data_IF_117690671511
#
_entry.id   IF_117690671511
#
_cell.length_a   1.000
_cell.length_b   1.000
_cell.length_c   1.000
_cell.angle_alpha   90.00
_cell.angle_beta   90.00
_cell.angle_gamma   90.00
#
_symmetry.space_group_name_H-M   'P 1'
#
loop_
_entity.id
_entity.type
_entity.pdbx_description
1 polymer ?
#
# COMPACT_ATOMS: atom_id res chain seq x y z
N UNK A 1 34.91 -2.15 -4.03
CA UNK A 1 33.58 -2.15 -4.51
C UNK A 1 33.92 -0.33 -4.26
N UNK A 2 32.87 0.47 -4.57
CA UNK A 2 32.51 1.58 -5.03
C UNK A 2 31.41 2.15 -3.68
N UNK A 3 30.32 0.82 -3.92
CA UNK A 3 29.31 0.50 -2.76
C UNK A 3 29.54 -0.88 -1.44
N UNK A 4 28.63 -0.36 -0.56
CA UNK A 4 28.48 -0.88 0.45
C UNK A 4 27.44 -1.98 0.15
N UNK A 5 27.54 -3.23 0.60
CA UNK A 5 26.11 -4.67 0.35
C UNK A 5 24.76 -3.91 0.96
N UNK A 6 23.54 -3.42 0.20
CA UNK A 6 22.75 -3.26 0.98
C UNK A 6 22.49 -1.27 1.28
N UNK A 7 23.71 -0.75 0.78
CA UNK A 7 23.65 0.85 0.59
C UNK A 7 22.74 1.43 -0.30
N UNK A 8 22.52 0.74 -1.54
CA UNK A 8 21.64 0.86 -2.57
C UNK A 8 21.07 -0.55 -3.25
N UNK A 9 20.03 -0.26 -3.11
CA UNK A 9 18.78 -1.96 -3.85
C UNK A 9 17.92 -1.19 -4.99
N UNK A 10 18.12 -1.65 -6.23
CA UNK A 10 17.57 -0.50 -7.43
C UNK A 10 16.03 -1.72 -7.42
N UNK A 11 14.96 -1.32 -7.85
CA UNK A 11 13.86 -1.81 -7.89
C UNK A 11 13.72 -1.71 -9.46
N UNK A 12 12.99 -2.26 -10.29
CA UNK A 12 12.06 -2.59 -11.63
C UNK A 12 11.37 -3.74 -11.81
N UNK A 13 10.51 -2.94 -13.04
CA UNK A 13 9.53 -4.39 -13.49
C UNK A 13 9.71 -4.29 -15.15
N UNK A 14 10.17 -5.75 -15.26
CA UNK A 14 10.19 -5.55 -17.08
C UNK A 14 8.93 -6.68 -17.60
N UNK A 15 8.25 -6.36 -18.79
CA UNK A 15 7.20 -7.08 -19.42
C UNK A 15 7.69 -7.95 -20.22
N UNK A 16 7.62 -9.17 -20.37
CA UNK A 16 7.40 -10.18 -21.34
C UNK A 16 6.32 -11.45 -20.85
N UNK A 17 6.21 -11.91 -22.22
CA UNK A 17 5.75 -13.64 -22.21
C UNK A 17 6.33 -14.27 -21.72
N UNK A 18 6.96 -14.87 -20.10
CA UNK A 18 7.56 -15.19 -19.20
C UNK A 18 7.70 -16.52 -19.51
N UNK A 19 6.39 -17.36 -19.78
CA UNK A 19 5.61 -18.31 -19.15
C UNK A 19 4.19 -18.01 -20.02
N UNK A 20 3.88 -19.69 -20.29
CA UNK A 20 2.83 -19.38 -20.77
C UNK A 20 2.02 -18.55 -22.01
N UNK A 21 1.09 -18.15 -22.35
CA UNK A 21 0.88 -17.40 -23.74
C UNK A 21 0.34 -15.63 -23.27
N UNK A 22 0.27 -15.48 -21.72
CA UNK A 22 0.11 -14.30 -21.23
C UNK A 22 1.14 -12.81 -21.13
N UNK A 23 1.69 -11.98 -21.36
CA UNK A 23 2.66 -11.24 -20.95
C UNK A 23 1.97 -11.03 -19.47
N UNK A 24 3.56 -11.18 -18.41
CA UNK A 24 3.61 -10.83 -17.17
C UNK A 24 4.70 -9.74 -16.55
N UNK A 25 4.23 -9.06 -15.82
CA UNK A 25 5.42 -8.17 -14.95
C UNK A 25 6.27 -9.17 -14.29
N UNK A 26 7.61 -8.61 -14.52
CA UNK A 26 8.65 -9.64 -13.82
C UNK A 26 8.74 -8.62 -12.76
N UNK A 27 9.01 -8.14 -11.28
CA UNK A 27 9.93 -7.17 -10.22
C UNK A 27 11.24 -7.87 -10.13
N UNK A 28 12.28 -7.43 -9.98
CA UNK A 28 13.56 -7.30 -9.68
C UNK A 28 14.00 -6.41 -8.72
N UNK A 29 14.58 -6.83 -7.78
CA UNK A 29 15.31 -6.39 -6.74
C UNK A 29 16.98 -6.19 -6.86
N UNK A 30 17.88 -5.69 -7.12
CA UNK A 30 19.50 -5.78 -7.44
C UNK A 30 19.58 -4.95 -6.58
N UNK A 31 21.14 -5.83 -5.66
CA UNK A 31 21.84 -4.89 -4.93
C UNK A 31 22.81 -4.66 -5.38
N UNK A 32 23.00 -2.92 -5.90
CA UNK A 32 24.22 -2.27 -6.63
C UNK A 32 25.73 -2.87 -6.71
N UNK A 33 26.42 -3.23 -5.19
CA UNK A 33 27.53 -3.42 -4.94
C UNK A 33 27.58 -4.80 -5.29
N UNK A 34 26.67 -5.85 -5.16
CA UNK A 34 27.29 -6.85 -5.43
C UNK A 34 26.67 -7.29 -6.70
N UNK A 35 25.59 -7.03 -7.00
CA UNK A 35 25.00 -7.04 -8.44
C UNK A 35 24.46 -8.53 -8.07
N UNK A 36 23.72 -9.07 -6.93
CA UNK A 36 22.93 -9.76 -6.51
C UNK A 36 21.81 -9.47 -6.57
N UNK A 37 20.92 -10.53 -7.16
CA UNK A 37 19.45 -10.25 -7.19
C UNK A 37 18.95 -10.92 -5.69
N UNK A 38 17.97 -9.86 -5.40
CA UNK A 38 18.07 -10.66 -3.90
C UNK A 38 16.39 -11.27 -3.93
N UNK A 39 15.58 -10.59 -4.49
CA UNK A 39 14.22 -11.44 -4.40
C UNK A 39 13.52 -10.97 -5.79
N UNK A 40 12.88 -11.74 -6.57
CA UNK A 40 11.48 -11.34 -7.85
C UNK A 40 10.71 -11.67 -7.75
N UNK A 41 9.76 -10.74 -8.37
CA UNK A 41 8.25 -11.29 -7.97
C UNK A 41 7.37 -11.25 -9.68
N UNK A 42 7.07 -12.32 -10.19
CA UNK A 42 6.10 -11.94 -11.11
C UNK A 42 4.60 -12.25 -11.01
N UNK A 43 3.81 -10.79 -11.83
CA UNK A 43 2.69 -10.48 -11.27
C UNK A 43 1.95 -10.11 -12.83
N UNK A 44 0.32 -10.09 -12.91
CA UNK A 44 -0.48 -9.62 -13.80
C UNK A 44 0.35 -8.41 -14.77
N UNK A 45 0.24 -7.22 -13.77
CA UNK A 45 0.73 -6.15 -14.36
C UNK A 45 1.93 -5.67 -12.90
N UNK A 46 2.40 -4.57 -13.13
CA UNK A 46 3.34 -4.50 -12.43
C UNK A 46 2.48 -3.05 -11.51
N UNK A 47 2.72 -4.02 -10.22
CA UNK A 47 1.68 -3.45 -9.20
C UNK A 47 2.50 -2.96 -7.91
N UNK A 48 1.53 -2.04 -6.92
CA UNK A 48 2.69 -1.43 -5.54
C UNK A 48 2.23 -2.64 -5.00
N UNK A 49 1.26 -3.74 -5.03
CA UNK A 49 1.61 -5.30 -3.96
C UNK A 49 2.84 -6.00 -4.33
N UNK A 50 2.98 -5.92 -5.58
CA UNK A 50 4.54 -6.82 -6.27
C UNK A 50 5.57 -6.32 -5.08
N UNK A 51 6.03 -5.35 -5.28
CA UNK A 51 7.12 -4.13 -4.37
C UNK A 51 6.53 -4.62 -2.58
N UNK A 52 5.40 -4.45 -2.16
CA UNK A 52 5.57 -4.85 -1.37
C UNK A 52 6.11 -6.13 -0.58
N UNK A 53 5.62 -6.94 -1.28
CA UNK A 53 6.46 -8.74 -1.33
C UNK A 53 7.56 -8.97 -1.20
N UNK A 54 8.47 -7.91 -2.46
CA UNK A 54 9.84 -7.92 -2.97
C UNK A 54 10.36 -7.24 -1.39
N UNK A 55 10.03 -5.94 -0.95
CA UNK A 55 10.46 -5.67 0.40
C UNK A 55 10.66 -6.40 1.42
N UNK A 56 9.22 -7.07 1.55
CA UNK A 56 8.85 -7.59 2.94
C UNK A 56 10.22 -8.70 3.00
N UNK A 57 9.97 -10.07 1.84
CA UNK A 57 11.10 -10.99 1.53
C UNK A 57 12.84 -10.83 1.48
N UNK A 58 12.59 -9.22 1.20
CA UNK A 58 14.17 -8.76 1.17
C UNK A 58 14.51 -8.49 2.84
N UNK A 59 13.40 -7.73 2.96
CA UNK A 59 13.40 -7.71 4.74
C UNK A 59 13.91 -8.82 6.15
N UNK A 60 13.17 -9.88 5.84
CA UNK A 60 13.17 -10.84 6.23
C UNK A 60 14.61 -11.80 6.04
N UNK A 61 14.86 -11.96 5.31
CA UNK A 61 16.37 -12.47 4.56
C UNK A 61 17.12 -11.61 4.72
N UNK A 62 17.51 -10.46 4.42
CA UNK A 62 18.68 -9.72 4.04
C UNK A 62 18.54 -8.75 5.25
N UNK A 63 17.80 -8.27 5.76
CA UNK A 63 17.78 -7.12 6.53
C UNK A 63 17.24 -5.74 5.99
N UNK A 64 17.05 -4.36 6.46
CA UNK A 64 16.36 -3.47 6.52
C UNK A 64 17.64 -2.63 5.26
N UNK A 65 17.49 -2.21 3.49
CA UNK A 65 18.21 -1.68 3.24
C UNK A 65 18.70 -0.36 3.68
N UNK A 66 19.43 0.54 3.39
CA UNK A 66 19.98 1.85 3.38
C UNK A 66 19.09 2.75 2.53
N UNK A 67 18.92 2.75 1.33
CA UNK A 67 18.66 3.11 0.33
C UNK A 67 17.88 2.16 -0.98
N UNK A 68 16.46 2.75 -1.43
CA UNK A 68 16.05 1.73 -2.35
C UNK A 68 16.15 3.10 -4.09
N UNK A 69 16.36 2.75 -5.00
CA UNK A 69 15.99 3.47 -6.12
C UNK A 69 14.93 2.95 -7.22
N UNK A 70 14.23 3.61 -7.69
CA UNK A 70 12.71 3.04 -8.43
C UNK A 70 12.93 4.25 -9.56
N UNK A 71 12.06 3.99 -10.68
CA UNK A 71 11.93 5.18 -11.80
C UNK A 71 10.30 5.91 -11.47
N UNK A 72 9.90 6.52 -11.87
CA UNK A 72 9.26 8.03 -11.40
C UNK A 72 7.70 7.16 -11.89
N UNK A 73 7.28 6.55 -11.38
CA UNK A 73 6.43 5.73 -11.67
C UNK A 73 5.26 6.73 -10.12
N UNK A 74 3.66 6.17 -10.28
CA UNK A 74 2.90 6.58 -9.88
C UNK A 74 2.84 5.68 -8.20
N UNK A 75 3.87 4.65 -8.25
CA UNK A 75 3.48 3.98 -7.56
C UNK A 75 4.54 4.31 -6.17
N UNK A 76 5.89 5.05 -6.88
CA UNK A 76 6.77 5.48 -6.13
C UNK A 76 7.01 7.46 -5.48
N UNK A 77 6.08 7.88 -6.73
CA UNK A 77 6.25 9.41 -7.15
C UNK A 77 4.54 10.15 -6.79
N UNK A 78 4.38 10.86 -6.70
CA UNK A 78 2.99 11.45 -6.71
C UNK A 78 3.45 12.96 -7.42
N UNK A 79 2.76 12.81 -8.70
CA UNK A 79 3.61 13.59 -9.72
C UNK A 79 2.13 14.81 -9.39
N UNK A 80 1.36 14.94 -8.79
CA UNK A 80 0.49 15.95 -8.28
C UNK A 80 0.28 16.98 -7.30
N UNK A 81 0.94 18.10 -7.30
CA UNK A 81 1.37 19.23 -6.43
C UNK A 81 -0.47 19.74 -5.51
N UNK A 82 -1.31 19.21 -6.51
CA UNK A 82 -2.36 20.11 -6.66
C UNK A 82 -3.82 19.39 -5.56
N UNK A 83 -3.30 18.10 -4.23
CA UNK A 83 -4.09 17.68 -3.33
C UNK A 83 -3.11 18.10 -2.10
N UNK A 84 -3.79 19.36 -1.18
CA UNK A 84 -3.90 19.38 0.26
C UNK A 84 -4.04 18.76 0.93
N UNK A 85 -3.89 17.37 0.94
CA UNK A 85 -4.23 16.36 2.33
C UNK A 85 -2.14 16.13 2.52
N UNK A 86 -2.50 15.76 3.56
CA UNK A 86 -0.84 16.15 4.71
C UNK A 86 -0.02 14.67 4.92
N UNK A 87 -0.82 13.45 3.13
CA UNK A 87 -0.36 12.95 3.05
C UNK A 87 0.70 13.09 1.61
N UNK A 88 1.75 13.49 1.66
CA UNK A 88 2.27 13.95 -0.05
C UNK A 88 2.75 12.72 -0.14
N UNK A 89 2.89 11.37 -0.07
CA UNK A 89 3.96 10.28 -0.12
C UNK A 89 2.95 9.25 -0.61
N UNK A 90 3.49 8.24 -1.42
CA UNK A 90 2.66 7.15 -1.76
C UNK A 90 2.59 5.70 -1.20
N UNK A 91 2.52 5.40 -1.12
CA UNK A 91 2.15 3.40 0.19
C UNK A 91 3.16 3.13 0.54
N UNK A 92 4.09 2.98 -0.81
CA UNK A 92 5.67 2.65 -0.86
C UNK A 92 6.68 3.69 -0.02
N UNK A 93 6.39 4.60 -0.24
CA UNK A 93 7.36 6.23 -0.32
C UNK A 93 6.91 6.26 1.52
N UNK A 94 5.36 5.93 1.83
CA UNK A 94 5.43 5.90 3.64
C UNK A 94 5.94 4.59 4.24
N UNK A 95 6.08 3.53 3.65
CA UNK A 95 6.72 2.41 3.94
C UNK A 95 8.40 2.41 4.72
N UNK A 96 8.57 3.21 3.53
CA UNK A 96 10.18 3.32 3.27
C UNK A 96 10.42 4.39 4.61
N UNK A 97 9.61 5.66 4.50
CA UNK A 97 9.67 6.45 5.88
C UNK A 97 9.76 5.82 6.73
N UNK A 98 8.71 4.66 7.68
CA UNK A 98 8.75 4.37 8.43
C UNK A 98 9.53 3.06 8.40
N UNK A 99 10.46 2.60 8.22
CA UNK A 99 11.52 2.08 7.65
C UNK A 99 12.78 2.18 7.50
N UNK A 100 12.84 3.57 7.80
CA UNK A 100 14.09 4.75 7.69
C UNK A 100 14.84 4.43 6.24
N UNK A 101 14.14 4.12 5.22
CA UNK A 101 14.84 3.61 4.26
C UNK A 101 15.10 5.00 2.84
N UNK A 102 15.90 5.95 2.59
CA UNK A 102 16.00 6.47 1.43
C UNK A 102 15.31 6.47 0.45
N UNK A 103 14.11 6.25 0.19
CA UNK A 103 13.56 6.16 -1.54
C UNK A 103 13.88 7.23 -2.23
N UNK A 104 14.69 6.88 -3.42
CA UNK A 104 14.78 7.96 -4.50
C UNK A 104 14.54 7.37 -5.28
N UNK A 105 13.70 8.15 -6.21
CA UNK A 105 13.06 7.66 -7.85
C UNK A 105 13.57 9.00 -8.59
N UNK A 106 13.96 8.34 -10.38
CA UNK A 106 14.24 9.14 -11.42
C UNK A 106 13.86 8.81 -12.65
N UNK A 107 13.33 9.53 -13.72
CA UNK A 107 12.87 9.38 -14.95
C UNK A 107 14.37 8.90 -15.69
N UNK A 108 15.74 9.35 -14.95
CA UNK A 108 16.85 9.40 -15.99
C UNK A 108 16.79 7.60 -16.17
N UNK A 109 17.09 7.08 -17.78
CA UNK A 109 17.47 5.76 -18.04
C UNK A 109 18.79 5.56 -17.34
N UNK A 110 19.82 6.03 -16.92
CA UNK A 110 20.82 5.71 -16.24
C UNK A 110 20.81 5.71 -14.70
N UNK A 111 19.49 5.67 -14.14
CA UNK A 111 19.38 5.92 -13.34
C UNK A 111 19.57 4.69 -12.70
N UNK A 112 19.30 3.43 -12.80
CA UNK A 112 19.19 2.23 -12.46
C UNK A 112 19.65 0.74 -13.41
N UNK A 113 20.85 1.05 -13.91
CA UNK A 113 21.52 0.39 -14.88
C UNK A 113 21.85 -1.11 -14.69
N UNK A 114 21.59 -1.40 -13.37
CA UNK A 114 21.78 -2.86 -12.29
C UNK A 114 20.93 -3.55 -12.70
N UNK A 115 19.54 -3.45 -12.51
CA UNK A 115 18.05 -3.65 -12.48
C UNK A 115 18.41 -4.21 -13.90
N UNK A 116 18.45 -2.92 -14.99
CA UNK A 116 17.91 -2.83 -16.16
C UNK A 116 18.49 -4.12 -16.70
N UNK A 117 19.95 -4.19 -16.55
CA UNK A 117 21.06 -5.00 -16.91
C UNK A 117 20.16 -6.43 -16.65
N UNK A 118 19.97 -6.44 -15.50
CA UNK A 118 19.53 -8.34 -14.97
C UNK A 118 18.26 -8.56 -15.47
N UNK A 119 17.34 -7.27 -15.57
CA UNK A 119 15.98 -7.70 -16.62
C UNK A 119 16.28 -7.61 -18.29
N UNK A 120 17.17 -7.86 -18.64
CA UNK A 120 17.65 -8.07 -19.95
C UNK A 120 18.16 -9.82 -19.89
N UNK A 121 19.27 -9.54 -19.24
CA UNK A 121 19.65 -11.16 -18.59
C UNK A 121 19.06 -12.26 -18.49
N UNK A 122 17.77 -11.79 -17.24
CA UNK A 122 16.63 -12.92 -17.03
C UNK A 122 15.63 -12.94 -18.32
N UNK A 123 15.36 -11.74 -18.86
CA UNK A 123 14.73 -12.12 -20.40
C UNK A 123 15.58 -13.15 -21.53
N UNK A 124 16.86 -12.94 -21.36
CA UNK A 124 17.55 -13.69 -22.45
C UNK A 124 17.34 -15.32 -22.01
N UNK A 125 17.41 -15.66 -20.27
CA UNK A 125 17.66 -17.15 -19.98
C UNK A 125 16.33 -17.70 -18.98
N UNK A 126 15.74 -17.27 -18.46
CA UNK A 126 14.80 -17.67 -17.67
C UNK A 126 13.41 -17.81 -18.37
N UNK A 127 12.94 -17.52 -19.45
CA UNK A 127 11.92 -17.84 -20.84
C UNK A 127 12.41 -19.30 -21.16
N UNK A 128 13.78 -19.48 -21.24
CA UNK A 128 14.15 -20.60 -21.93
C UNK A 128 14.00 -21.77 -20.50
N UNK A 129 14.48 -21.71 -19.28
CA UNK A 129 14.22 -22.62 -18.02
C UNK A 129 12.72 -23.20 -17.88
N UNK A 130 11.93 -21.51 -17.82
CA UNK A 130 10.46 -21.85 -17.15
C UNK A 130 9.81 -22.80 -18.18
N UNK A 131 10.34 -22.74 -19.38
CA UNK A 131 9.64 -23.36 -20.82
C UNK A 131 9.90 -25.22 -20.79
N UNK A 132 11.55 -24.79 -20.22
CA UNK A 132 11.98 -26.26 -19.93
C UNK A 132 11.67 -27.06 -18.64
N UNK A 133 11.28 -26.60 -17.63
CA UNK A 133 10.62 -27.07 -16.50
C UNK A 133 8.82 -27.31 -16.38
N UNK A 134 8.16 -26.68 -18.09
CA UNK A 134 7.08 -26.84 -18.07
C UNK A 134 6.10 -26.24 -17.10
N UNK A 135 6.74 -24.86 -16.66
CA UNK A 135 5.86 -23.75 -15.73
C UNK A 135 5.22 -22.93 -16.62
N UNK A 136 3.82 -22.32 -16.64
CA UNK A 136 2.90 -22.32 -16.86
C UNK A 136 2.12 -21.12 -16.25
N UNK A 137 2.03 -21.43 -15.03
CA UNK A 137 1.23 -20.71 -13.75
C UNK A 137 2.18 -19.66 -12.87
N UNK A 138 1.50 -19.06 -12.40
CA UNK A 138 2.24 -17.63 -11.33
C UNK A 138 2.78 -18.17 -10.36
N UNK A 139 2.60 -18.98 -10.02
CA UNK A 139 2.61 -19.74 -8.42
C UNK A 139 4.50 -20.53 -8.28
N UNK A 140 4.25 -21.62 -9.43
CA UNK A 140 5.02 -22.33 -9.87
C UNK A 140 6.24 -21.36 -10.14
N UNK A 141 6.26 -20.33 -11.10
CA UNK A 141 6.57 -19.45 -11.55
C UNK A 141 7.72 -18.58 -10.66
N UNK A 142 6.96 -17.81 -9.59
CA UNK A 142 7.45 -17.09 -8.73
C UNK A 142 7.99 -18.58 -7.20
N UNK A 143 7.80 -19.71 -7.24
CA UNK A 143 8.30 -20.57 -6.87
C UNK A 143 9.99 -20.22 -7.22
N UNK A 144 10.07 -21.15 -8.75
CA UNK A 144 10.99 -21.51 -9.36
C UNK A 144 12.15 -20.36 -9.47
N UNK A 145 11.46 -19.09 -9.63
CA UNK A 145 11.90 -18.26 -9.75
C UNK A 145 13.08 -17.84 -8.42
N UNK A 146 12.66 -17.88 -7.12
CA UNK A 146 13.41 -17.49 -5.85
C UNK A 146 14.10 -18.66 -5.36
N UNK A 147 13.67 -19.84 -5.67
CA UNK A 147 14.42 -21.27 -5.19
C UNK A 147 15.55 -21.59 -5.64
N UNK A 148 15.34 -21.15 -7.23
CA UNK A 148 16.02 -22.10 -8.06
C UNK A 148 16.88 -21.13 -8.90
N UNK A 149 16.09 -20.25 -9.67
CA UNK A 149 16.63 -19.37 -10.70
C UNK A 149 17.43 -18.42 -10.05
N UNK A 150 16.68 -17.35 -8.95
CA UNK A 150 17.83 -16.83 -8.54
C UNK A 150 19.29 -16.80 -7.94
N UNK A 151 19.36 -17.95 -7.52
CA UNK A 151 20.01 -18.37 -6.40
C UNK A 151 21.90 -18.93 -7.37
N UNK A 152 20.96 -19.68 -8.30
CA UNK A 152 22.11 -20.10 -9.65
C UNK A 152 22.40 -19.31 -10.26
N UNK A 153 21.20 -17.89 -11.11
CA UNK A 153 22.16 -16.58 -11.58
C UNK A 153 23.49 -16.40 -10.38
N UNK A 154 22.89 -15.88 -9.03
CA UNK A 154 23.44 -15.23 -8.35
C UNK A 154 25.14 -16.06 -8.15
N UNK A 155 24.87 -16.97 -8.04
CA UNK A 155 26.54 -18.05 -8.03
C UNK A 155 27.54 -17.81 -9.36
N UNK A 156 26.88 -17.81 -10.23
CA UNK A 156 27.14 -17.33 -11.22
C UNK A 156 28.05 -15.75 -11.58
N UNK A 157 27.27 -14.94 -10.94
CA UNK A 157 27.17 -13.68 -11.52
C UNK A 157 27.29 -12.59 -10.48
N UNK A 158 26.71 -12.64 -9.19
CA UNK A 158 27.01 -12.06 -8.24
C UNK A 158 28.33 -12.03 -7.72
N UNK A 159 28.83 -10.71 -7.01
CA UNK A 159 29.87 -11.05 -6.02
C UNK A 159 29.60 -11.49 -5.25
N UNK A 160 30.86 -11.78 -4.46
CA UNK A 160 30.45 -12.46 -2.63
C UNK A 160 29.97 -10.93 -1.61
N UNK A 161 29.70 -11.03 -1.06
CA UNK A 161 29.61 -10.47 -0.02
C UNK A 161 30.39 -9.83 1.21
N UNK A 162 30.90 -8.64 1.50
CA UNK A 162 32.05 -8.59 2.15
C UNK A 162 31.21 -7.92 3.50
N UNK A 163 31.42 -8.56 4.45
CA UNK A 163 30.78 -8.73 5.65
C UNK A 163 31.24 -7.29 6.05
N UNK A 164 32.16 -6.80 6.37
CA UNK A 164 32.94 -5.38 6.73
C UNK A 164 32.11 -4.80 6.07
N UNK A 165 32.02 -4.54 5.17
CA UNK A 165 31.19 -3.70 4.40
C UNK A 165 29.47 -3.94 3.68
N UNK A 166 28.89 -4.48 4.57
CA UNK A 166 27.55 -4.41 5.16
C UNK A 166 26.77 -3.33 5.22
N UNK A 167 25.85 -2.36 4.97
CA UNK A 167 25.15 -1.37 5.47
C UNK A 167 23.80 -2.19 5.24
N UNK A 168 23.24 -3.14 5.07
CA UNK A 168 22.00 -3.79 5.59
C UNK A 168 22.00 -3.60 7.27
N UNK A 169 20.53 -2.83 7.92
CA UNK A 169 20.51 -2.88 8.70
C UNK A 169 19.85 -4.03 9.14
N UNK A 170 20.45 -4.41 10.51
CA UNK A 170 19.53 -5.64 11.25
C UNK A 170 18.04 -5.56 11.35
N UNK A 171 16.68 -6.71 10.96
CA UNK A 171 15.67 -6.36 11.14
C UNK A 171 15.82 -6.55 12.90
N UNK A 172 15.13 -5.82 13.51
CA UNK A 172 14.72 -5.72 14.73
C UNK A 172 13.31 -5.91 14.77
N UNK A 173 12.33 -5.77 13.51
CA UNK A 173 10.87 -6.21 13.37
C UNK A 173 10.48 -7.49 13.57
N UNK A 174 9.32 -7.91 14.28
CA UNK A 174 8.92 -9.19 13.71
C UNK A 174 7.62 -9.01 12.67
N UNK A 175 7.09 -10.59 12.48
CA UNK A 175 5.79 -10.38 11.42
C UNK A 175 5.10 -9.51 11.56
N UNK A 176 4.68 -9.79 12.78
CA UNK A 176 3.18 -9.02 12.97
C UNK A 176 3.47 -7.56 12.67
N UNK A 177 4.50 -6.98 13.37
CA UNK A 177 5.02 -5.35 13.10
C UNK A 177 5.06 -5.43 11.77
N UNK A 178 5.70 -6.24 10.90
CA UNK A 178 6.22 -5.92 9.18
C UNK A 178 4.74 -5.96 8.37
N UNK A 179 3.74 -7.01 8.63
CA UNK A 179 2.54 -7.27 8.76
C UNK A 179 1.74 -5.41 8.53
N UNK A 180 1.78 -5.08 9.86
CA UNK A 180 0.92 -3.95 9.90
C UNK A 180 2.06 -2.49 8.82
N UNK A 181 3.47 -2.46 9.22
CA UNK A 181 4.34 -1.75 8.37
C UNK A 181 4.23 -1.51 6.92
N UNK A 182 4.08 -2.57 6.30
CA UNK A 182 4.04 -3.13 5.02
C UNK A 182 2.77 -3.60 4.31
N UNK A 183 2.00 -2.23 4.31
CA UNK A 183 0.37 -2.34 4.44
C UNK A 183 -0.08 -1.41 3.48
N UNK A 184 -1.62 -1.35 2.75
CA UNK A 184 -1.91 -0.13 2.25
C UNK A 184 -2.87 1.00 3.21
N UNK A 185 -2.93 1.99 3.32
CA UNK A 185 -3.52 2.45 4.50
C UNK A 185 -4.47 4.13 3.20
N UNK A 186 -5.84 3.80 4.01
CA UNK A 186 -6.45 4.64 3.48
C UNK A 186 -7.63 5.77 4.27
N UNK A 187 -7.59 6.93 4.34
CA UNK A 187 -8.30 7.27 5.40
C UNK A 187 -9.97 7.42 5.32
N UNK A 188 -10.74 7.16 5.95
CA UNK A 188 -12.31 7.11 5.96
C UNK A 188 -13.04 7.38 7.24
N UNK A 189 -13.99 7.77 7.18
CA UNK A 189 -14.93 8.50 7.97
C UNK A 189 -15.67 6.99 8.65
N UNK A 190 -16.28 6.68 9.91
CA UNK A 190 -17.07 6.43 10.41
C UNK A 190 -18.66 6.71 10.53
N UNK A 191 -19.67 6.07 9.91
CA UNK A 191 -20.86 6.40 9.71
C UNK A 191 -21.43 6.13 10.97
N UNK A 192 -22.65 6.60 11.46
CA UNK A 192 -23.57 6.31 12.26
C UNK A 192 -23.79 5.10 12.98
N UNK A 193 -23.34 3.84 12.10
CA UNK A 193 -23.98 2.48 13.89
C UNK A 193 -22.15 1.81 13.44
N UNK A 194 -21.32 2.84 13.85
CA UNK A 194 -19.74 2.45 13.78
C UNK A 194 -19.58 1.77 12.77
N UNK A 195 -19.73 1.99 11.66
CA UNK A 195 -19.18 1.42 10.50
C UNK A 195 -18.39 2.06 9.49
N UNK A 196 -17.60 1.22 8.71
CA UNK A 196 -16.32 1.63 8.09
C UNK A 196 -17.10 1.06 6.76
N UNK A 197 -17.35 1.93 5.54
CA UNK A 197 -17.38 2.01 4.10
C UNK A 197 -15.95 1.70 3.20
N UNK A 198 -15.54 0.45 2.79
CA UNK A 198 -14.42 0.26 1.99
C UNK A 198 -14.70 -0.66 0.49
N UNK A 199 -14.82 0.00 -0.70
CA UNK A 199 -14.70 -0.83 -1.57
C UNK A 199 -15.88 -1.62 -2.17
N UNK A 200 -17.85 -0.96 -1.74
CA UNK A 200 -18.50 -0.80 -1.47
C UNK A 200 -19.02 -2.11 -0.29
N UNK A 201 -17.65 -2.47 0.65
CA UNK A 201 -18.12 -3.48 1.49
C UNK A 201 -18.14 -2.30 3.15
N UNK A 202 -19.06 -3.37 3.97
CA UNK A 202 -18.84 -2.95 5.13
C UNK A 202 -17.97 -3.26 6.59
N UNK A 203 -17.76 -2.77 7.50
CA UNK A 203 -16.72 -2.98 8.36
C UNK A 203 -17.03 -2.43 9.64
N UNK A 204 -16.72 -3.37 10.34
CA UNK A 204 -16.92 -2.76 12.15
C UNK A 204 -15.47 -3.19 13.03
N UNK A 205 -15.28 -2.21 13.64
CA UNK A 205 -13.80 -2.41 14.34
C UNK A 205 -14.57 -3.35 15.10
N UNK A 206 -13.38 -4.16 15.42
CA UNK A 206 -13.27 -5.14 16.87
C UNK A 206 -12.16 -4.86 17.81
N UNK A 207 -12.07 -4.84 18.87
CA UNK A 207 -11.12 -4.92 19.79
C UNK A 207 -9.96 -6.07 19.67
N UNK A 208 -8.80 -6.08 19.77
CA UNK A 208 -7.90 -7.27 19.36
C UNK A 208 -7.75 -8.08 21.00
N UNK A 209 -7.88 -7.47 21.58
CA UNK A 209 -7.89 -8.47 23.61
C UNK A 209 -9.36 -8.98 23.33
N UNK A 210 -10.58 -8.32 23.69
CA UNK A 210 -11.24 -8.69 23.94
C UNK A 210 -12.40 -9.34 23.48
N UNK A 211 -12.05 -8.83 21.77
CA UNK A 211 -12.86 -9.30 20.72
C UNK A 211 -14.16 -8.99 20.28
N UNK A 212 -14.62 -7.95 21.60
CA UNK A 212 -15.82 -7.08 21.47
C UNK A 212 -15.81 -6.21 20.47
N UNK A 213 -16.68 -5.50 19.64
CA UNK A 213 -17.05 -4.64 18.80
C UNK A 213 -16.89 -3.53 19.09
N UNK A 214 -16.36 -2.26 18.78
CA UNK A 214 -16.11 -0.95 19.26
C UNK A 214 -16.57 -0.16 18.76
N UNK A 215 -17.67 0.96 19.44
CA UNK A 215 -18.27 1.91 18.75
C UNK A 215 -17.87 3.04 18.95
N UNK A 216 -17.43 3.89 17.74
CA UNK A 216 -17.09 5.32 17.78
C UNK A 216 -17.83 6.34 17.20
N UNK A 217 -17.74 7.93 17.31
CA UNK A 217 -19.27 8.81 16.85
C UNK A 217 -18.79 8.71 15.54
N UNK A 218 -20.13 9.31 14.89
CA UNK A 218 -20.34 9.45 13.78
C UNK A 218 -19.04 10.23 13.33
N UNK A 219 -18.39 10.53 12.04
CA UNK A 219 -17.43 10.82 11.74
C UNK A 219 -15.90 11.15 12.20
N UNK A 220 -15.85 10.57 13.14
CA UNK A 220 -14.80 9.69 13.36
C UNK A 220 -13.90 9.75 12.45
N UNK A 221 -12.37 9.78 12.41
CA UNK A 221 -11.55 9.75 11.21
C UNK A 221 -10.54 8.14 11.54
N UNK A 222 -10.78 7.19 10.87
CA UNK A 222 -10.29 5.82 10.48
C UNK A 222 -9.07 5.92 9.61
N UNK A 223 -8.22 5.18 9.84
CA UNK A 223 -7.47 4.79 8.81
C UNK A 223 -7.29 3.26 8.57
N UNK A 224 -8.00 2.91 7.56
CA UNK A 224 -8.14 1.46 6.96
C UNK A 224 -6.72 0.92 6.68
N UNK A 225 -5.82 0.01 7.57
CA UNK A 225 -4.88 -0.31 6.82
C UNK A 225 -5.10 -2.03 6.77
N UNK A 226 -4.77 -2.52 4.72
CA UNK A 226 -4.70 -3.52 4.83
C UNK A 226 -3.34 -4.12 4.63
N UNK A 227 -3.45 -5.42 5.62
CA UNK A 227 -1.99 -5.92 5.75
C UNK A 227 -1.21 -6.21 4.50
N UNK A 228 -0.27 -6.93 4.92
CA UNK A 228 0.53 -7.65 3.81
C UNK A 228 0.20 -9.25 4.29
N UNK A 229 -0.62 -9.60 5.09
CA UNK A 229 -1.29 -10.84 4.36
C UNK A 229 -2.51 -11.09 3.84
N UNK A 230 -3.39 -9.08 3.98
CA UNK A 230 -4.26 -9.00 3.10
C UNK A 230 -5.50 -9.12 4.76
N UNK A 231 -5.00 -9.16 5.89
CA UNK A 231 -5.85 -8.90 6.88
C UNK A 231 -6.30 -7.63 7.10
N UNK A 232 -7.63 -7.31 7.12
CA UNK A 232 -8.06 -5.56 7.64
C UNK A 232 -8.00 -5.10 9.00
N UNK A 233 -7.81 -3.89 9.11
CA UNK A 233 -7.24 -3.28 10.15
C UNK A 233 -7.82 -2.03 10.03
N UNK A 234 -8.02 -0.94 11.55
CA UNK A 234 -7.97 0.40 11.20
C UNK A 234 -7.30 0.51 12.60
N UNK A 235 -6.93 1.83 12.11
CA UNK A 235 -6.63 2.28 13.34
C UNK A 235 -7.23 4.03 13.37
N UNK A 236 -7.85 4.22 14.82
CA UNK A 236 -8.75 5.26 15.24
C UNK A 236 -7.95 5.69 16.53
N UNK A 237 -7.69 7.13 16.65
CA UNK A 237 -7.25 7.45 17.73
C UNK A 237 -6.11 6.85 18.28
N UNK A 238 -5.31 6.85 17.48
CA UNK A 238 -4.30 5.51 17.69
C UNK A 238 -3.93 4.40 18.51
N UNK A 239 -5.33 4.00 18.02
CA UNK A 239 -5.34 2.33 18.85
C UNK A 239 -5.59 1.97 17.51
N UNK A 240 -5.06 0.38 17.45
CA UNK A 240 -5.22 -0.96 16.35
C UNK A 240 -6.66 -1.43 16.60
N UNK A 241 -7.54 -1.41 15.65
CA UNK A 241 -8.48 -2.36 15.61
C UNK A 241 -8.90 -3.45 14.79
N UNK A 242 -8.72 -4.96 14.71
CA UNK A 242 -9.44 -5.92 14.21
C UNK A 242 -10.62 -5.44 13.12
N UNK A 243 -10.62 -5.24 12.03
CA UNK A 243 -11.68 -5.05 10.88
C UNK A 243 -12.53 -6.31 10.61
N UNK A 244 -14.04 -6.59 10.63
CA UNK A 244 -14.62 -7.56 10.48
C UNK A 244 -15.73 -6.85 9.38
N UNK A 245 -15.74 -7.97 8.21
CA UNK A 245 -16.76 -7.56 7.56
C UNK A 245 -18.00 -7.94 7.79
N UNK A 246 -19.23 -6.92 7.44
CA UNK A 246 -20.18 -7.51 7.95
C UNK A 246 -21.23 -7.07 6.49
N UNK A 247 -22.14 -7.74 6.51
CA UNK A 247 -23.37 -7.95 4.93
C UNK A 247 -23.45 -6.78 4.84
N UNK A 248 -24.23 -6.03 5.85
CA UNK A 248 -24.71 -4.28 5.69
C UNK A 248 -25.12 -3.86 7.09
N UNK A 249 -24.91 -2.32 7.25
CA UNK A 249 -25.05 -2.08 8.37
C UNK A 249 -26.67 -1.98 9.05
N UNK A 250 -27.15 -2.64 10.22
CA UNK A 250 -28.55 -2.38 10.59
C UNK A 250 -28.57 -1.01 10.52
N UNK A 251 -29.71 -0.31 9.84
CA UNK A 251 -30.38 1.07 9.63
C UNK A 251 -30.51 1.25 11.41
N UNK A 252 -30.22 2.61 12.19
CA UNK A 252 -30.54 2.77 13.44
C UNK A 252 -31.72 2.69 13.19
N UNK A 253 -32.25 2.04 13.76
CA UNK A 253 -34.41 2.12 13.91
C UNK A 253 -34.78 3.63 13.80
N UNK A 254 -35.27 4.11 12.98
CA UNK A 254 -35.67 5.65 13.20
C UNK A 254 -36.47 5.82 14.24
N UNK A 255 -35.93 6.35 15.45
CA UNK A 255 -36.96 6.60 16.41
C UNK A 255 -38.19 7.85 15.73
N UNK A 256 -39.05 6.59 15.82
CA UNK A 256 -40.55 7.68 15.49
C UNK A 256 -40.61 8.42 15.93
N UNK A 257 -40.01 9.58 16.41
CA UNK A 257 -40.76 10.96 16.95
C UNK A 257 -42.17 11.01 16.61
N UNK A 258 -43.20 10.51 17.75
CA UNK A 258 -44.20 10.97 17.88
C UNK A 258 -44.37 12.20 17.51
N UNK A 259 -44.68 12.96 16.33
CA UNK A 259 -45.23 14.28 16.04
C UNK A 259 -46.29 14.83 17.01
N UNK A 260 -45.51 15.10 18.37
CA UNK A 260 -46.98 15.96 19.17
C UNK A 260 -47.75 16.85 18.16
N UNK A 261 -48.82 16.48 18.09
CA UNK A 261 -49.71 17.60 17.59
C UNK A 261 -49.51 18.86 18.03
N UNK A 262 -48.69 19.64 17.37
CA UNK A 262 -48.54 21.28 17.50
C UNK A 262 -50.00 21.53 17.79
N UNK A 263 -50.54 22.18 18.96
CA UNK A 263 -51.72 22.97 18.87
C UNK A 263 -51.76 24.45 17.59
N UNK A 264 -53.28 24.13 17.47
CA UNK A 264 -53.14 25.40 16.01
C UNK A 264 -52.53 26.84 16.55
N UNK A 265 -52.26 27.24 17.99
CA UNK A 265 -51.75 28.39 18.53
C UNK A 265 -50.07 27.96 18.24
N UNK A 266 -49.64 26.43 18.55
CA UNK A 266 -48.15 26.45 18.13
C UNK A 266 -47.61 26.67 16.99
N UNK A 267 -48.66 26.24 15.73
CA UNK A 267 -48.40 26.62 14.43
C UNK A 267 -48.20 28.37 14.08
N UNK A 268 -49.36 29.12 14.45
CA UNK A 268 -49.12 30.57 14.56
C UNK A 268 -48.28 30.48 15.14
N UNK A 269 -47.30 30.52 16.14
CA UNK A 269 -46.34 31.04 16.97
C UNK A 269 -45.13 30.46 16.04
N UNK A 270 -45.10 29.66 14.79
CA UNK A 270 -44.05 29.19 14.01
C UNK A 270 -43.65 29.46 12.60
N UNK A 271 -45.01 30.09 12.23
CA UNK A 271 -44.89 30.67 10.50
C UNK A 271 -44.06 32.40 10.97
N UNK A 272 -43.11 31.23 10.19
CA UNK A 272 -41.52 32.67 10.00
C UNK A 272 -42.06 33.68 9.24
N UNK A 273 -41.44 34.72 10.57
CA UNK A 273 -41.39 36.46 10.32
C UNK A 273 -41.21 36.53 9.59
N UNK A 274 -42.39 37.02 8.39
CA UNK A 274 -41.84 37.41 7.01
C UNK A 274 -41.16 39.07 7.49
N UNK A 275 -39.60 39.28 6.76
CA UNK A 275 -38.90 40.47 7.28
C UNK A 275 -40.14 41.39 6.94
N UNK A 276 -40.01 42.47 7.58
CA UNK A 276 -40.56 44.12 7.25
C UNK A 276 -40.45 44.47 6.02
N UNK A 277 -40.82 45.21 4.99
CA UNK A 277 -40.64 45.28 3.77
C UNK A 277 -39.45 46.55 3.45
N UNK A 278 -38.83 47.10 4.33
CA UNK A 278 -37.40 47.70 4.66
C UNK A 278 -36.20 46.72 5.42
N UNK A 279 -36.58 45.59 5.50
CA UNK A 279 -35.40 44.77 5.74
C UNK A 279 -34.28 44.80 4.85
N UNK A 280 -32.95 44.76 5.67
CA UNK A 280 -31.67 44.86 4.56
C UNK A 280 -32.17 43.84 3.65
N UNK A 281 -32.22 42.93 4.34
CA UNK A 281 -31.93 41.27 3.07
C UNK A 281 -33.36 41.34 1.96
N UNK A 282 -33.67 41.98 1.92
CA UNK A 282 -35.30 42.80 0.50
C UNK A 282 -34.33 43.18 -0.31
N UNK A 283 -33.01 44.38 0.15
CA UNK A 283 -32.48 44.66 -0.93
C UNK A 283 -31.09 44.31 -1.66
N UNK A 284 -31.09 42.69 -1.43
CA UNK A 284 -30.04 42.14 -2.25
C UNK A 284 -30.80 41.64 -3.56
N UNK A 285 -31.39 42.56 -4.52
CA UNK A 285 -31.90 41.74 -5.53
C UNK A 285 -30.91 42.73 -6.92
N UNK A 286 -30.46 42.25 -7.57
CA UNK A 286 -29.76 42.34 -8.94
C UNK A 286 -28.66 43.60 -8.60
N UNK A 287 -27.33 43.53 -8.77
CA UNK A 287 -26.60 43.94 -9.58
C UNK A 287 -25.29 43.06 -10.22
#
# INVERSE_FOLDING_TARGET
>A
LLYNYGQEIQMDAAFAIWYGEKARALHLAVDKATKRVLYGWFDVQETTRAYFLMLMNIILKNGIPKKIKTDKRGTFSINNVKTKSNLNTTQFGRICEELEIFLSSSSDPLFKPNVERENKTFKGRLIAELRHENIIDDERANKYLNEVFIPKMNSKFAYEIDFERNDMRENTYNFEDLNIIISERYSRKIDNSSSIKYKGKYYIPIDIETGEIMSFEQNTTCIIIIAYDNSFWCNINKNLYKLHEIKTPEKPEKKVYQKTTKTQEEINKSKAHKPAPNHPWRRYKNS
#
